data_IF_367776283169
#
_entry.id   IF_367776283169
#
_cell.length_a   1.000
_cell.length_b   1.000
_cell.length_c   1.000
_cell.angle_alpha   90.00
_cell.angle_beta   90.00
_cell.angle_gamma   90.00
#
_symmetry.space_group_name_H-M   'P 1'
#
loop_
_entity.id
_entity.type
_entity.pdbx_description
1 polymer ?
#
# COMPACT_ATOMS: atom_id res chain seq x y z
N UNK A 1 15.41 17.22 -10.55
CA UNK A 1 15.28 18.48 -11.37
C UNK A 1 14.83 20.07 -9.92
N UNK A 2 13.92 19.58 -9.50
CA UNK A 2 13.51 20.60 -8.18
C UNK A 2 14.10 20.55 -7.24
N UNK A 3 15.00 19.63 -6.75
CA UNK A 3 15.95 19.32 -5.64
C UNK A 3 17.48 19.88 -6.19
N UNK A 4 17.72 19.94 -7.32
CA UNK A 4 18.84 20.38 -7.91
C UNK A 4 18.84 22.02 -8.31
N UNK A 5 17.61 22.30 -8.81
CA UNK A 5 17.50 23.74 -8.60
C UNK A 5 17.69 24.13 -6.89
N UNK A 6 16.94 23.88 -6.27
CA UNK A 6 17.14 24.31 -4.78
C UNK A 6 18.33 24.21 -4.22
N UNK A 7 19.04 23.08 -3.94
CA UNK A 7 20.77 23.02 -3.64
C UNK A 7 21.44 23.94 -4.51
N UNK A 8 21.38 24.63 -5.54
CA UNK A 8 22.02 25.66 -6.41
C UNK A 8 21.51 26.99 -5.76
N UNK A 9 20.24 27.16 -5.68
CA UNK A 9 19.71 28.62 -5.61
C UNK A 9 20.34 29.10 -4.01
N UNK A 10 21.08 28.31 -2.82
CA UNK A 10 21.24 28.80 -1.71
C UNK A 10 22.50 29.95 -1.87
N UNK A 11 23.40 29.33 -3.18
CA UNK A 11 24.10 30.06 -3.81
C UNK A 11 24.30 30.89 -4.48
N UNK A 12 23.32 31.88 -4.73
CA UNK A 12 22.55 33.31 -5.11
C UNK A 12 23.02 32.71 -7.18
N UNK A 13 22.30 32.58 -7.28
CA UNK A 13 21.92 32.41 -8.78
C UNK A 13 20.79 34.00 -8.81
N UNK A 14 21.29 34.72 -8.64
CA UNK A 14 21.00 36.25 -8.31
C UNK A 14 19.52 36.59 -8.76
N UNK A 15 18.89 35.48 -9.66
CA UNK A 15 17.69 35.78 -10.42
C UNK A 15 16.74 35.28 -9.60
N UNK A 16 17.18 34.51 -8.41
CA UNK A 16 16.06 33.90 -7.30
C UNK A 16 16.44 34.34 -5.57
N UNK A 17 17.22 35.51 -5.68
CA UNK A 17 17.23 35.88 -4.66
C UNK A 17 16.39 37.03 -4.25
N UNK A 18 15.12 36.98 -4.62
CA UNK A 18 14.14 38.41 -4.12
C UNK A 18 13.96 38.29 -3.46
N UNK A 19 14.05 39.07 -1.91
CA UNK A 19 13.80 38.81 -0.54
C UNK A 19 12.04 38.74 -0.49
N UNK A 20 11.38 38.93 -1.19
CA UNK A 20 9.52 38.93 -1.27
C UNK A 20 9.78 37.30 -1.32
N UNK A 21 10.24 36.74 -1.96
CA UNK A 21 9.89 34.63 -1.82
C UNK A 21 10.69 34.13 -0.81
N UNK A 22 10.86 34.77 0.29
CA UNK A 22 11.43 34.41 1.65
C UNK A 22 12.64 34.10 1.86
N UNK A 23 13.29 33.58 3.19
CA UNK A 23 14.60 32.84 3.29
C UNK A 23 14.79 31.40 2.35
N UNK A 24 16.13 31.60 1.34
CA UNK A 24 16.03 30.23 0.90
C UNK A 24 16.71 29.07 1.65
N UNK A 25 16.17 27.89 1.49
CA UNK A 25 16.52 27.09 2.81
C UNK A 25 17.74 26.85 2.24
N UNK A 26 18.84 25.89 3.47
CA UNK A 26 20.67 25.76 3.06
C UNK A 26 20.33 24.35 2.14
N UNK A 27 21.32 24.44 1.04
CA UNK A 27 21.70 23.01 0.60
C UNK A 27 21.55 21.88 1.65
N UNK A 28 22.29 21.80 2.80
CA UNK A 28 22.48 21.36 3.46
C UNK A 28 21.09 20.33 4.47
N UNK A 29 20.42 21.38 4.15
CA UNK A 29 18.94 21.20 5.09
C UNK A 29 18.14 20.45 4.24
N UNK A 30 18.70 20.81 3.08
CA UNK A 30 17.83 19.99 2.01
C UNK A 30 18.40 18.95 1.62
N UNK A 31 19.35 18.21 2.02
CA UNK A 31 20.11 17.17 1.83
C UNK A 31 19.80 16.24 3.13
N UNK A 32 19.75 17.02 4.21
CA UNK A 32 19.27 16.41 5.24
C UNK A 32 17.80 15.71 5.24
N UNK A 33 17.23 16.11 4.40
CA UNK A 33 15.44 15.76 3.94
C UNK A 33 15.60 14.11 3.66
N UNK A 34 16.85 13.71 2.67
CA UNK A 34 16.92 12.38 2.05
C UNK A 34 17.13 11.25 3.38
N UNK A 35 17.52 11.99 4.28
CA UNK A 35 18.00 11.10 6.06
C UNK A 35 16.92 11.25 6.71
N UNK A 36 15.43 12.03 6.49
CA UNK A 36 14.69 11.77 7.12
C UNK A 36 14.59 10.44 7.64
N UNK A 37 13.96 10.16 9.06
CA UNK A 37 13.73 9.19 9.50
C UNK A 37 12.30 8.18 8.92
N UNK A 38 11.36 9.08 8.56
CA UNK A 38 9.95 8.45 7.65
C UNK A 38 10.32 8.11 6.28
N UNK A 39 11.41 9.28 5.87
CA UNK A 39 11.99 8.06 4.23
C UNK A 39 12.80 7.61 4.32
N UNK A 40 13.59 6.92 5.50
CA UNK A 40 14.03 5.32 6.08
C UNK A 40 13.01 4.68 6.38
N UNK A 41 11.92 5.15 6.67
CA UNK A 41 10.94 3.63 7.13
C UNK A 41 10.46 3.50 5.79
N UNK A 42 10.03 4.35 4.72
CA UNK A 42 9.58 4.23 3.34
C UNK A 42 10.60 2.95 2.09
N UNK A 43 12.00 3.44 2.72
CA UNK A 43 12.68 2.72 2.03
C UNK A 43 12.88 0.75 2.44
N UNK A 44 13.10 1.22 3.90
CA UNK A 44 12.83 -0.67 4.70
C UNK A 44 11.46 -0.95 4.06
N UNK A 45 10.52 -0.42 4.17
CA UNK A 45 8.92 -0.85 3.70
C UNK A 45 9.31 -1.67 2.44
N UNK A 46 9.68 -0.16 1.21
CA UNK A 46 9.47 -0.52 -0.64
C UNK A 46 10.45 -1.76 -0.27
N UNK A 47 11.47 -2.09 0.19
CA UNK A 47 12.68 -3.33 0.34
C UNK A 47 11.95 -4.49 0.76
N UNK A 48 11.35 -4.86 1.84
CA UNK A 48 10.72 -5.77 1.88
C UNK A 48 9.38 -6.15 1.32
N UNK A 49 8.42 -4.96 0.98
CA UNK A 49 7.66 -4.90 -0.23
C UNK A 49 8.19 -5.96 -1.39
N UNK A 50 9.56 -5.17 -2.29
CA UNK A 50 10.31 -6.16 -3.13
C UNK A 50 10.18 -7.50 -2.87
N UNK A 51 10.98 -7.87 -2.02
CA UNK A 51 11.51 -9.51 -1.34
C UNK A 51 9.82 -9.75 -1.10
N UNK A 52 8.93 -9.60 -0.87
CA UNK A 52 7.69 -10.24 -0.71
C UNK A 52 7.27 -11.05 -1.41
N UNK A 53 7.00 -9.85 -3.05
CA UNK A 53 7.21 -9.85 -4.53
C UNK A 53 7.84 -11.27 -5.13
N UNK A 54 9.32 -10.35 -5.16
CA UNK A 54 10.65 -12.09 -5.48
C UNK A 54 10.15 -13.39 -5.05
N UNK A 55 9.58 -13.42 -3.96
CA UNK A 55 9.63 -14.90 -3.11
C UNK A 55 8.49 -14.91 -3.71
N UNK A 56 7.28 -14.77 -4.16
CA UNK A 56 6.00 -14.80 -4.01
C UNK A 56 5.18 -15.18 -2.77
N UNK A 57 5.50 -14.18 -2.22
CA UNK A 57 4.42 -14.43 -0.60
C UNK A 57 3.38 -13.69 -1.11
N UNK A 58 3.26 -12.78 -1.77
CA UNK A 58 2.14 -11.95 -2.47
C UNK A 58 1.37 -13.10 -3.02
N UNK A 59 1.46 -13.93 -4.10
CA UNK A 59 0.61 -14.71 -4.40
C UNK A 59 0.06 -16.43 -3.50
N UNK A 60 1.25 -16.18 -2.80
CA UNK A 60 0.59 -17.57 -2.33
C UNK A 60 -0.18 -17.05 -0.88
N UNK A 61 -0.67 -15.95 -0.01
CA UNK A 61 -1.24 -15.28 0.40
C UNK A 61 -2.85 -14.78 -0.35
N UNK A 62 -2.40 -14.42 -1.74
CA UNK A 62 -3.48 -13.94 -2.14
C UNK A 62 -4.55 -15.64 -2.11
N UNK A 63 -3.30 -16.55 -2.96
CA UNK A 63 -4.12 -17.90 -2.88
C UNK A 63 -4.59 -18.31 -2.31
N UNK A 64 -4.31 -17.80 -0.37
CA UNK A 64 -4.79 -18.99 0.84
C UNK A 64 -6.15 -17.84 1.14
N UNK A 65 -5.90 -16.26 0.75
CA UNK A 65 -7.00 -15.48 1.16
C UNK A 65 -8.36 -15.48 0.04
N UNK A 66 -8.16 -15.36 -1.14
CA UNK A 66 -9.32 -15.50 -2.25
C UNK A 66 -10.17 -16.78 -1.91
N UNK A 67 -9.48 -18.64 -1.42
CA UNK A 67 -10.18 -19.17 -1.71
C UNK A 67 -11.45 -19.00 -0.12
N UNK A 68 -11.06 -18.69 0.88
CA UNK A 68 -11.84 -18.35 2.05
C UNK A 68 -13.51 -17.77 1.40
N UNK A 69 -13.06 -17.02 -0.15
CA UNK A 69 -14.39 -16.58 -0.39
C UNK A 69 -15.24 -16.88 -1.26
N UNK A 70 -14.71 -18.24 -1.58
CA UNK A 70 -15.74 -19.23 -2.54
C UNK A 70 -16.22 -18.49 -3.90
N UNK A 71 -16.97 -18.78 -4.83
CA UNK A 71 -17.26 -19.12 -5.90
C UNK A 71 -18.92 -17.69 -6.14
N UNK A 72 -19.16 -17.16 -5.20
CA UNK A 72 -20.25 -16.03 -5.16
C UNK A 72 -19.52 -14.76 -5.67
N UNK A 73 -20.09 -14.16 -6.76
CA UNK A 73 -19.28 -12.84 -7.24
C UNK A 73 -19.58 -12.18 -6.08
N UNK A 74 -20.53 -11.85 -5.78
CA UNK A 74 -20.55 -10.74 -4.49
C UNK A 74 -19.67 -10.84 -3.40
N UNK A 75 -19.17 -12.27 -3.12
CA UNK A 75 -18.24 -12.74 -2.27
C UNK A 75 -16.62 -13.04 -2.73
N UNK A 76 -16.73 -12.89 -3.82
CA UNK A 76 -14.94 -12.65 -4.49
C UNK A 76 -14.93 -11.12 -4.79
N UNK A 77 -15.93 -10.22 -5.01
CA UNK A 77 -16.04 -8.85 -5.17
C UNK A 77 -15.17 -8.64 -3.25
N UNK A 78 -15.94 -8.87 -2.88
CA UNK A 78 -15.01 -8.60 -1.29
C UNK A 78 -14.23 -9.05 -0.92
N UNK A 79 -13.41 -10.17 -1.44
CA UNK A 79 -12.40 -10.75 -1.21
C UNK A 79 -11.28 -10.12 -1.66
N UNK A 80 -11.49 -9.49 -3.19
CA UNK A 80 -10.77 -8.63 -3.94
C UNK A 80 -10.27 -7.47 -3.17
N UNK A 81 -11.40 -7.00 -2.73
CA UNK A 81 -11.33 -5.84 -1.81
C UNK A 81 -10.48 -5.66 -0.91
N UNK A 82 -10.90 -6.44 0.10
CA UNK A 82 -9.96 -7.25 1.50
C UNK A 82 -8.26 -6.85 1.09
N UNK A 83 -7.95 -7.89 -0.05
CA UNK A 83 -6.96 -8.67 0.01
C UNK A 83 -5.75 -7.66 -0.54
N UNK A 84 -6.80 -6.94 -1.87
CA UNK A 84 -5.78 -5.46 -2.47
C UNK A 84 -5.56 -4.66 -1.30
N UNK A 85 -6.61 -4.63 -0.74
CA UNK A 85 -6.05 -3.79 0.59
C UNK A 85 -5.37 -3.86 1.74
N UNK A 86 -5.40 -5.28 2.14
CA UNK A 86 -4.18 -5.73 2.92
C UNK A 86 -2.77 -5.91 2.20
N UNK A 87 -2.86 -6.21 0.74
CA UNK A 87 -1.28 -5.64 0.09
C UNK A 87 -1.03 -4.36 0.34
N UNK A 88 -1.89 -3.31 -0.32
CA UNK A 88 -1.50 -1.88 -0.57
C UNK A 88 -1.28 -1.39 0.85
N UNK A 89 -1.25 -1.98 2.37
CA UNK A 89 -1.02 -1.57 3.55
C UNK A 89 0.26 -1.56 3.54
N UNK A 90 1.52 -2.85 2.85
CA UNK A 90 2.76 -2.72 2.47
C UNK A 90 3.26 -2.72 1.50
N UNK A 91 2.97 -2.35 0.71
CA UNK A 91 2.96 -1.99 -0.60
C UNK A 91 2.60 -1.29 -1.73
N UNK A 92 3.39 -0.45 -2.50
CA UNK A 92 2.60 0.93 -3.56
C UNK A 92 1.60 0.21 -4.17
N UNK A 93 0.55 1.08 -4.23
CA UNK A 93 -0.86 0.99 -4.61
C UNK A 93 -0.81 0.79 -6.11
N UNK A 94 0.40 0.66 -7.05
CA UNK A 94 0.72 0.62 -8.35
C UNK A 94 0.82 -1.00 -8.60
N UNK A 95 2.14 -1.26 -7.04
CA UNK A 95 2.57 -2.62 -7.35
C UNK A 95 1.39 -3.20 -7.46
N UNK A 96 0.68 -3.33 -6.19
CA UNK A 96 -0.53 -3.97 -5.45
C UNK A 96 -1.58 -4.02 -6.76
N UNK A 97 -1.99 -2.71 -7.26
CA UNK A 97 -2.74 -3.07 -8.62
C UNK A 97 -2.41 -3.80 -10.00
N UNK A 98 -1.11 -3.55 -10.19
CA UNK A 98 -0.75 -4.24 -11.19
C UNK A 98 -0.56 -5.89 -10.45
N UNK A 99 -0.22 -6.45 -9.64
CA UNK A 99 -0.44 -8.08 -9.41
C UNK A 99 -1.65 -8.01 -9.57
N UNK A 100 -3.01 -7.20 -8.79
CA UNK A 100 -3.89 -8.30 -8.19
C UNK A 100 -4.55 -7.86 -9.94
N UNK A 101 -4.50 -6.98 -10.67
CA UNK A 101 -4.92 -7.09 -12.18
C UNK A 101 -4.52 -8.74 -12.92
N UNK A 102 -3.23 -8.73 -12.54
CA UNK A 102 -3.17 -9.97 -13.27
C UNK A 102 -3.96 -11.59 -12.74
N UNK A 103 -4.21 -11.42 -11.42
CA UNK A 103 -4.84 -12.33 -11.32
C UNK A 103 -6.45 -12.16 -11.56
N UNK A 104 -6.79 -10.80 -12.00
CA UNK A 104 -8.32 -10.58 -12.19
C UNK A 104 -8.39 -11.12 -13.61
N UNK A 105 -7.72 -10.38 -14.39
CA UNK A 105 -7.91 -10.63 -15.85
C UNK A 105 -7.97 -11.69 -16.04
N UNK A 106 -7.37 -13.30 -15.92
CA UNK A 106 -8.58 -14.25 -16.67
C UNK A 106 -10.00 -14.58 -16.21
N UNK A 107 -10.19 -13.92 -14.87
CA UNK A 107 -11.79 -14.05 -14.64
C UNK A 107 -12.65 -12.89 -15.37
N UNK A 108 -12.05 -11.41 -15.50
CA UNK A 108 -12.52 -10.88 -16.43
C UNK A 108 -12.72 -11.44 -17.56
N UNK A 109 -12.10 -12.10 -18.45
CA UNK A 109 -12.35 -12.62 -19.86
C UNK A 109 -13.26 -13.87 -20.14
N UNK A 110 -13.48 -14.44 -18.93
CA UNK A 110 -14.56 -15.47 -18.80
C UNK A 110 -16.12 -14.83 -18.40
N UNK A 111 -16.18 -13.91 -17.80
CA UNK A 111 -17.34 -13.00 -17.59
C UNK A 111 -17.75 -12.21 -19.14
N UNK A 112 -19.71 -12.63 -19.05
CA UNK A 112 -19.88 -11.64 -20.35
C UNK A 112 -19.65 -10.38 -20.74
N UNK A 113 -19.79 -10.16 -22.26
CA UNK A 113 -19.57 -8.89 -21.71
C UNK A 113 -20.62 -7.62 -21.56
N UNK A 114 -22.04 -8.34 -21.86
CA UNK A 114 -22.60 -7.62 -20.71
C UNK A 114 -23.01 -7.86 -19.49
N UNK A 115 -22.03 -8.24 -18.90
CA UNK A 115 -22.34 -8.28 -17.41
C UNK A 115 -21.66 -7.01 -16.10
N UNK A 116 -22.44 -6.01 -16.19
CA UNK A 116 -22.25 -5.05 -15.39
C UNK A 116 -20.87 -5.32 -14.11
N UNK A 117 -21.17 -6.47 -13.05
CA UNK A 117 -19.95 -7.01 -12.04
C UNK A 117 -18.50 -6.74 -13.03
N UNK A 118 -18.67 -7.24 -14.07
CA UNK A 118 -16.70 -6.78 -14.61
C UNK A 118 -16.23 -5.56 -14.28
N UNK A 119 -17.10 -4.77 -14.82
CA UNK A 119 -16.79 -3.56 -14.26
C UNK A 119 -16.23 -3.04 -12.92
N UNK A 120 -17.47 -3.03 -11.94
CA UNK A 120 -17.19 -3.43 -10.60
C UNK A 120 -15.58 -4.18 -10.05
N UNK A 121 -15.40 -5.20 -10.90
CA UNK A 121 -14.21 -6.09 -10.39
C UNK A 121 -13.00 -5.33 -10.79
N UNK A 122 -13.41 -4.57 -12.00
CA UNK A 122 -12.42 -3.95 -12.80
C UNK A 122 -12.01 -2.73 -11.68
N UNK A 123 -13.11 -1.49 -11.13
CA UNK A 123 -12.99 -0.54 -10.43
C UNK A 123 -12.52 -1.26 -8.83
N UNK A 124 -12.24 -2.75 -8.16
CA UNK A 124 -12.55 -2.87 -7.26
C UNK A 124 -10.61 -2.72 -6.57
N UNK A 125 -9.81 -2.91 -7.81
CA UNK A 125 -8.27 -2.56 -7.81
C UNK A 125 -8.25 -1.36 -7.14
N UNK A 126 -8.15 -0.26 -8.19
CA UNK A 126 -7.84 0.93 -7.42
C UNK A 126 -8.11 1.64 -6.14
N UNK A 127 -9.79 1.11 -6.19
CA UNK A 127 -10.51 1.97 -4.75
C UNK A 127 -10.14 0.57 -3.78
N UNK A 128 -9.52 -0.40 -4.14
CA UNK A 128 -9.64 -1.17 -2.70
C UNK A 128 -7.65 -0.94 -2.44
N UNK A 129 -6.55 -0.44 -3.69
CA UNK A 129 -5.85 -0.19 -3.47
C UNK A 129 -4.98 1.28 -2.77
N UNK A 130 -6.33 2.52 -3.26
CA UNK A 130 -6.04 3.56 -2.34
C UNK A 130 -6.49 3.42 -1.08
N UNK A 131 -7.37 2.76 -0.75
CA UNK A 131 -8.29 2.24 0.84
C UNK A 131 -7.44 1.87 1.71
N UNK A 132 -6.81 0.75 1.12
CA UNK A 132 -5.54 -0.46 1.91
C UNK A 132 -4.54 0.95 2.53
N UNK A 133 -4.29 1.75 1.11
CA UNK A 133 -2.83 2.53 1.81
C UNK A 133 -2.83 2.86 2.59
N UNK A 134 -4.32 3.60 3.25
CA UNK A 134 -4.26 4.19 4.49
C UNK A 134 -3.68 3.37 5.78
N UNK A 135 -4.25 2.33 5.74
CA UNK A 135 -4.23 1.64 7.21
C UNK A 135 -2.60 1.42 8.07
N UNK A 136 -1.68 2.05 7.52
CA UNK A 136 -0.75 1.76 7.55
C UNK A 136 0.01 3.56 7.75
N UNK A 137 1.33 3.67 7.75
CA UNK A 137 2.11 4.75 7.89
C UNK A 137 3.16 4.41 6.17
N UNK A 138 3.17 3.51 6.32
CA UNK A 138 3.73 2.92 5.27
C UNK A 138 3.00 2.81 3.33
N UNK A 139 2.01 2.75 3.90
CA UNK A 139 1.59 1.90 2.40
C UNK A 139 0.70 2.99 1.39
N UNK A 140 0.99 3.99 2.10
CA UNK A 140 0.85 5.20 0.33
C UNK A 140 2.32 6.90 1.45
N UNK A 141 2.56 7.33 0.31
CA UNK A 141 3.14 8.44 0.26
C UNK A 141 2.91 9.83 1.43
N UNK A 142 1.23 9.71 1.01
CA UNK A 142 1.19 11.18 1.66
C UNK A 142 0.22 10.70 3.43
N UNK A 143 0.63 9.55 3.62
CA UNK A 143 0.35 9.44 5.02
C UNK A 143 1.93 9.55 5.74
N UNK A 144 3.33 9.08 5.06
CA UNK A 144 4.59 9.97 5.83
C UNK A 144 4.55 11.03 5.59
N UNK A 145 4.34 11.79 4.85
CA UNK A 145 3.65 13.51 5.15
C UNK A 145 3.15 14.17 5.74
N UNK A 146 1.90 13.51 6.20
CA UNK A 146 1.04 13.63 7.25
C UNK A 146 1.71 13.23 8.90
N UNK A 147 2.22 12.60 8.93
CA UNK A 147 3.16 12.09 9.97
C UNK A 147 4.34 12.95 10.53
N UNK A 148 4.97 13.05 9.03
CA UNK A 148 6.26 14.22 9.62
C UNK A 148 5.55 15.70 10.02
N UNK A 149 4.58 16.12 9.50
CA UNK A 149 4.07 16.92 10.05
C UNK A 149 3.53 16.79 11.42
N UNK A 150 2.80 16.06 11.95
CA UNK A 150 2.26 15.79 13.00
C UNK A 150 3.32 15.46 13.75
N UNK A 151 4.62 15.14 12.80
CA UNK A 151 6.16 15.31 14.17
C UNK A 151 6.53 16.44 14.37
N UNK A 152 6.28 17.39 13.52
CA UNK A 152 6.80 19.24 13.53
C UNK A 152 5.38 19.54 14.55
N UNK A 153 4.19 19.45 14.61
CA UNK A 153 3.52 19.87 15.53
C UNK A 153 3.72 19.32 17.35
N UNK A 154 4.67 18.39 17.14
CA UNK A 154 4.79 17.82 18.92
C UNK A 154 3.93 16.53 19.03
N UNK A 155 2.99 16.18 17.85
CA UNK A 155 2.42 14.80 18.14
C UNK A 155 2.75 13.60 17.41
N UNK A 156 3.85 13.04 18.55
CA UNK A 156 4.77 11.80 18.17
C UNK A 156 3.56 10.38 18.01
N UNK A 157 3.24 10.09 16.95
CA UNK A 157 2.44 8.90 16.44
C UNK A 157 3.18 7.53 15.92
N UNK A 158 2.82 6.60 16.96
CA UNK A 158 3.63 5.38 16.61
C UNK A 158 2.71 4.57 15.47
N UNK A 159 3.73 3.87 14.90
CA UNK A 159 3.23 2.83 13.74
C UNK A 159 1.90 2.11 14.24
N UNK A 160 1.60 1.67 15.37
CA UNK A 160 0.76 0.83 15.95
C UNK A 160 -0.84 1.54 16.56
N UNK A 161 0.04 2.91 16.70
CA UNK A 161 -1.38 3.92 16.51
C UNK A 161 -1.72 4.38 15.60
N UNK A 162 -1.01 4.48 14.41
CA UNK A 162 -1.63 5.06 12.90
C UNK A 162 -2.89 3.67 13.08
N UNK A 163 -2.24 2.82 12.89
CA UNK A 163 -2.54 1.22 12.61
C UNK A 163 -3.97 1.21 13.36
N UNK A 164 -4.26 1.11 14.41
CA UNK A 164 -5.74 0.93 15.15
C UNK A 164 -6.27 2.54 15.24
N UNK A 165 -5.99 3.14 14.53
CA UNK A 165 -6.98 4.72 14.10
C UNK A 165 -7.11 4.29 12.54
N UNK A 166 -6.55 4.01 11.52
CA UNK A 166 -7.07 4.25 10.20
C UNK A 166 -7.76 2.42 9.75
N UNK A 167 -7.00 1.12 10.41
CA UNK A 167 -7.67 0.05 10.26
C UNK A 167 -9.38 -0.36 9.70
N UNK A 168 -9.95 0.32 11.38
CA UNK A 168 -11.01 0.36 11.52
C UNK A 168 -12.06 1.39 10.43
N UNK A 169 -11.00 2.73 10.45
CA UNK A 169 -11.53 3.41 8.71
C UNK A 169 -11.52 2.85 7.54
N UNK A 170 -10.70 2.12 7.31
CA UNK A 170 -10.27 1.59 6.49
C UNK A 170 -11.55 0.66 5.68
N UNK A 171 -11.70 -0.71 6.98
CA UNK A 171 -12.33 -1.44 7.06
C UNK A 171 -14.05 -1.14 6.60
N UNK A 172 -14.60 0.39 7.34
CA UNK A 172 -15.83 0.72 7.09
C UNK A 172 -15.54 1.43 5.75
N UNK A 173 -14.76 1.90 4.71
CA UNK A 173 -14.69 2.36 3.47
C UNK A 173 -14.72 1.16 2.51
N UNK A 174 -13.67 -0.11 3.41
CA UNK A 174 -13.93 -0.80 1.89
C UNK A 174 -15.51 -1.75 1.98
N UNK A 175 -16.26 -1.42 2.80
CA UNK A 175 -17.68 -2.25 3.15
C UNK A 175 -18.75 -1.52 2.73
N UNK A 176 -17.81 -0.22 2.74
CA UNK A 176 -19.17 1.03 1.70
C UNK A 176 -18.43 0.89 -0.19
N UNK A 177 -17.58 0.94 -0.02
CA UNK A 177 -17.27 0.44 -1.64
C UNK A 177 -17.97 -0.39 -2.06
N UNK A 178 -17.84 -1.84 -1.10
CA UNK A 178 -18.21 -3.17 -1.89
C UNK A 178 -19.81 -3.04 -1.75
N UNK A 179 -20.45 -2.37 -1.16
CA UNK A 179 -21.82 -1.64 -1.12
C UNK A 179 -22.59 -1.26 -2.47
N UNK A 180 -21.57 -0.06 -2.74
CA UNK A 180 -21.95 0.74 -3.47
C UNK A 180 -21.04 0.22 -5.39
N UNK A 181 -20.43 -0.74 -4.93
CA UNK A 181 -19.81 -1.60 -6.19
C UNK A 181 -21.11 -2.43 -6.79
N UNK A 182 -21.90 -3.16 -5.63
CA UNK A 182 -22.88 -4.22 -5.91
C UNK A 182 -23.92 -3.28 -6.55
N UNK A 183 -24.05 -1.96 -5.89
CA UNK A 183 -25.25 -1.13 -6.32
C UNK A 183 -25.48 -0.39 -7.93
N UNK A 184 -24.24 -0.38 -8.16
CA UNK A 184 -23.56 0.44 -9.75
C UNK A 184 -23.86 -0.57 -10.64
N UNK A 185 -22.61 -1.83 -10.15
CA UNK A 185 -22.36 -2.79 -11.11
C UNK A 185 -22.95 -4.14 -10.68
N UNK A 186 -24.13 -4.06 -10.52
CA UNK A 186 -24.48 -5.85 -10.40
C UNK A 186 -24.11 -6.58 -11.44
N UNK A 187 -24.03 -7.99 -10.50
CA UNK A 187 -23.42 -9.48 -11.37
C UNK A 187 -25.02 -10.03 -11.96
N UNK A 188 -24.97 -10.15 -13.44
CA UNK A 188 -25.90 -11.22 -13.84
C UNK A 188 -25.22 -12.76 -13.28
N UNK A 189 -24.29 -12.90 -13.46
CA UNK A 189 -23.71 -14.21 -12.95
C UNK A 189 -23.43 -14.92 -12.02
N UNK A 190 -24.12 -16.09 -11.71
CA UNK A 190 -24.13 -16.56 -10.68
C UNK A 190 -22.62 -17.31 -9.54
N UNK A 191 -22.04 -17.97 -10.36
CA UNK A 191 -20.75 -18.39 -10.13
C UNK A 191 -19.38 -17.74 -10.98
N UNK A 192 -18.34 -17.18 -10.28
CA UNK A 192 -17.24 -16.76 -10.82
C UNK A 192 -16.11 -18.53 -10.50
N UNK A 193 -15.55 -18.88 -11.75
CA UNK A 193 -14.21 -19.64 -11.51
C UNK A 193 -13.21 -19.09 -11.29
N UNK A 194 -12.37 -18.39 -10.35
CA UNK A 194 -10.95 -18.35 -10.09
C UNK A 194 -9.84 -19.34 -10.86
N UNK A 195 -9.66 -18.90 -11.71
CA UNK A 195 -8.00 -19.48 -11.61
C UNK A 195 -6.66 -18.73 -11.01
N UNK A 196 -6.68 -19.14 -10.10
CA UNK A 196 -5.26 -18.74 -9.20
C UNK A 196 -4.15 -19.56 -10.11
N UNK A 197 -3.28 -18.16 -10.46
CA UNK A 197 -1.83 -18.82 -11.25
C UNK A 197 -1.03 -19.34 -10.30
N UNK A 198 -0.30 -20.65 -10.96
CA UNK A 198 0.60 -21.21 -10.32
C UNK A 198 1.73 -20.41 -9.70
N UNK A 199 1.84 -20.76 -7.93
CA UNK A 199 3.28 -20.03 -7.69
C UNK A 199 4.41 -21.32 -7.73
N UNK A 200 5.16 -21.01 -9.20
CA UNK A 200 5.86 -21.86 -9.24
C UNK A 200 7.38 -20.99 -8.60
N UNK A 201 7.33 -20.75 -8.04
CA UNK A 201 8.39 -20.09 -7.06
C UNK A 201 8.52 -21.14 -6.28
N UNK A 202 9.65 -21.42 -6.06
CA UNK A 202 10.40 -22.35 -5.50
C UNK A 202 10.52 -22.38 -4.07
N UNK A 203 10.03 -23.01 -2.87
CA UNK A 203 9.79 -22.51 -1.58
C UNK A 203 11.36 -23.48 -1.19
N UNK A 204 12.22 -22.58 -1.32
CA UNK A 204 13.78 -22.27 -0.46
C UNK A 204 13.58 -22.16 0.62
N UNK A 205 15.04 -22.18 1.19
CA UNK A 205 15.31 -21.88 2.27
C UNK A 205 15.46 -19.84 2.79
N UNK A 206 15.56 -19.47 1.21
CA UNK A 206 15.69 -18.07 1.71
C UNK A 206 14.35 -17.14 1.49
N UNK A 207 13.10 -18.07 0.61
CA UNK A 207 11.93 -17.92 1.25
C UNK A 207 11.17 -17.82 2.67
N UNK A 208 11.81 -18.67 3.02
CA UNK A 208 11.30 -19.22 4.56
C UNK A 208 12.01 -17.64 5.17
N UNK A 209 12.83 -17.43 4.78
CA UNK A 209 13.85 -16.40 5.81
C UNK A 209 13.37 -14.79 5.43
N UNK A 210 12.92 -14.89 4.25
CA UNK A 210 12.09 -13.54 3.49
C UNK A 210 10.79 -13.64 4.26
N UNK A 211 9.86 -14.76 4.70
CA UNK A 211 8.50 -14.68 5.80
C UNK A 211 9.09 -14.16 7.06
N UNK A 212 9.82 -14.95 7.65
CA UNK A 212 10.16 -14.25 9.02
C UNK A 212 10.67 -13.16 8.94
N UNK A 213 11.10 -12.17 8.34
CA UNK A 213 11.99 -11.11 8.05
C UNK A 213 10.42 -10.51 8.27
N UNK A 214 9.80 -10.24 7.30
CA UNK A 214 8.29 -9.11 7.13
C UNK A 214 7.74 -9.81 8.45
N UNK A 215 7.27 -11.51 9.07
CA UNK A 215 6.67 -11.68 9.56
C UNK A 215 7.25 -10.53 11.06
N UNK A 216 8.05 -10.78 11.39
CA UNK A 216 8.84 -10.60 12.44
C UNK A 216 9.06 -8.72 12.28
N UNK A 217 8.99 -7.97 10.97
CA UNK A 217 9.50 -6.34 11.04
C UNK A 217 7.95 -6.02 11.25
N UNK A 218 6.88 -6.47 11.19
CA UNK A 218 5.34 -5.96 10.97
C UNK A 218 5.25 -6.28 12.52
N UNK A 219 5.41 -7.39 13.29
CA UNK A 219 5.06 -7.59 14.63
C UNK A 219 6.30 -6.51 15.33
N UNK A 220 7.34 -6.03 15.22
CA UNK A 220 8.19 -5.43 15.89
C UNK A 220 7.34 -3.83 15.88
N UNK A 221 7.18 -3.44 14.11
CA UNK A 221 6.79 -1.69 14.25
C UNK A 221 5.45 -2.19 15.02
N UNK A 222 4.61 -2.98 15.13
CA UNK A 222 3.05 -3.10 15.69
C UNK A 222 3.22 -3.16 17.46
N UNK A 223 4.37 -3.23 17.66
CA UNK A 223 4.46 -3.59 19.47
C UNK A 223 5.67 -2.45 19.50
N UNK A 224 5.82 -1.34 18.59
CA UNK A 224 6.90 0.26 19.29
C UNK A 224 6.75 0.04 20.40
N UNK A 225 5.03 0.55 20.89
CA UNK A 225 5.02 1.17 22.69
C UNK A 225 5.67 0.06 23.43
N UNK A 226 5.44 -1.70 22.85
CA UNK A 226 6.33 -2.06 24.21
C UNK A 226 7.87 -2.13 24.68
N UNK A 227 8.31 -1.72 23.36
CA UNK A 227 10.14 -2.47 23.20
C UNK A 227 10.63 -0.53 22.80
N UNK A 228 9.79 0.27 22.80
CA UNK A 228 10.29 2.14 22.48
C UNK A 228 11.27 2.17 21.77
N UNK A 229 11.53 1.00 20.87
CA UNK A 229 12.24 1.25 19.38
C UNK A 229 11.29 1.50 18.59
N UNK A 230 11.26 3.22 18.01
CA UNK A 230 10.76 3.69 17.15
C UNK A 230 10.60 3.15 15.79
N UNK A 231 9.44 2.46 14.94
CA UNK A 231 9.34 2.27 13.64
C UNK A 231 10.33 2.91 12.41
N UNK A 232 10.94 3.90 12.89
CA UNK A 232 11.59 4.96 11.77
C UNK A 232 13.19 4.15 12.08
N UNK A 233 13.34 3.56 12.98
CA UNK A 233 14.67 2.73 12.84
C UNK A 233 15.27 1.30 12.67
#
# INVERSE_FOLDING_TARGET
>A
IVVALLTVSDKGLGFFCNPEFGQLVSYKKIMSSFADPVVMLFLGGFVLAIMAERFGLDVTLAKSLLSIFGTKPKMVLLGFLIIISVFSMFMSNTATAAMMLAFLAPVLHKLPSDDKGKIGLALSIPVAANLGGIGTPIGTPPNATAKGYLEQAGIDVSFGEWCVHMIPYVIIMILLAWILLLVFFPFKTKKLVLEIPANDKKKDWKSKLVWATFIITILLWATEQLHHISSNV
#
